data_IF_333345582063
#
_entry.id   IF_333345582063
#
_cell.length_a   1.000
_cell.length_b   1.000
_cell.length_c   1.000
_cell.angle_alpha   90.00
_cell.angle_beta   90.00
_cell.angle_gamma   90.00
#
_symmetry.space_group_name_H-M   'P 1'
#
loop_
_entity.id
_entity.type
_entity.pdbx_description
1 polymer ?
#
# COMPACT_ATOMS: atom_id res chain seq x y z
N UNK A 1 22.92 10.56 13.39
CA UNK A 1 23.63 10.33 12.12
C UNK A 1 23.30 11.14 11.27
N UNK A 2 24.24 11.27 10.36
CA UNK A 2 24.27 11.92 9.14
C UNK A 2 23.03 12.23 8.47
N UNK A 3 22.23 13.50 8.44
CA UNK A 3 21.13 13.61 7.56
C UNK A 3 21.17 13.62 6.01
N UNK A 4 20.57 12.88 4.70
CA UNK A 4 20.83 12.98 3.73
C UNK A 4 19.68 13.81 3.00
N UNK A 5 19.77 15.23 2.09
CA UNK A 5 18.75 15.15 1.30
C UNK A 5 18.98 15.04 -0.32
N UNK A 6 17.82 14.74 -0.70
CA UNK A 6 18.04 14.68 -2.25
C UNK A 6 16.69 14.93 -2.87
N UNK A 7 16.81 15.45 -4.23
CA UNK A 7 15.62 15.72 -4.81
C UNK A 7 14.73 14.37 -5.56
N UNK A 8 13.64 15.08 -5.01
CA UNK A 8 13.04 13.66 -5.93
C UNK A 8 12.68 13.64 -7.42
N UNK A 9 12.49 14.84 -7.80
CA UNK A 9 12.08 14.86 -9.21
C UNK A 9 10.76 14.78 -9.10
N UNK A 10 9.64 14.81 -8.15
CA UNK A 10 8.61 15.43 -9.09
C UNK A 10 8.02 17.08 -8.99
N UNK A 11 7.02 17.03 -9.56
CA UNK A 11 6.89 18.21 -10.77
C UNK A 11 5.45 18.73 -9.49
N UNK A 12 5.10 18.38 -8.79
CA UNK A 12 4.01 18.98 -7.78
C UNK A 12 4.72 17.64 -5.79
N UNK A 13 3.59 18.51 -5.48
CA UNK A 13 3.85 18.14 -3.91
C UNK A 13 3.91 16.46 -4.01
N UNK A 14 5.15 16.08 -3.05
CA UNK A 14 5.42 14.62 -2.82
C UNK A 14 4.06 14.25 -1.29
N UNK A 15 3.42 13.54 -1.48
CA UNK A 15 2.41 12.83 -0.18
C UNK A 15 2.72 12.51 0.42
N UNK A 16 3.23 10.95 0.06
CA UNK A 16 4.14 9.97 1.20
C UNK A 16 5.67 9.14 0.38
N UNK A 17 6.02 8.79 0.97
CA UNK A 17 7.55 8.00 1.10
C UNK A 17 7.69 6.80 1.88
N UNK A 18 7.62 5.61 1.26
CA UNK A 18 7.32 4.22 1.57
C UNK A 18 9.33 3.60 1.18
N UNK A 19 9.98 3.21 2.63
CA UNK A 19 11.44 2.30 1.93
C UNK A 19 11.13 0.99 1.94
N UNK A 20 11.74 0.35 0.88
CA UNK A 20 11.76 -1.31 0.86
C UNK A 20 12.12 -2.02 2.21
N UNK A 21 11.65 -2.98 2.04
CA UNK A 21 12.55 -4.06 3.66
C UNK A 21 13.90 -4.12 3.88
N UNK A 22 14.85 -3.67 2.71
CA UNK A 22 15.75 -4.23 2.79
C UNK A 22 16.77 -2.72 2.57
N UNK A 23 15.75 -1.87 2.66
CA UNK A 23 16.16 -0.30 2.62
C UNK A 23 17.37 0.47 1.46
N UNK A 24 16.70 -0.08 0.51
CA UNK A 24 17.46 -0.58 -0.66
C UNK A 24 17.26 0.37 -1.77
N UNK A 25 15.70 0.83 -1.73
CA UNK A 25 14.24 1.30 -2.69
C UNK A 25 13.81 2.39 -2.15
N UNK A 26 12.97 3.39 -2.51
CA UNK A 26 12.26 4.36 -1.83
C UNK A 26 11.32 4.21 -3.04
N UNK A 27 10.13 4.47 -2.47
CA UNK A 27 9.04 4.88 -3.09
C UNK A 27 8.21 6.00 -2.68
N UNK A 28 7.98 7.08 -3.90
CA UNK A 28 7.64 8.57 -3.56
C UNK A 28 6.04 8.82 -4.27
N UNK A 29 5.67 8.99 -3.58
CA UNK A 29 3.96 9.28 -4.42
C UNK A 29 3.30 11.13 -4.20
N UNK A 30 3.01 10.97 -5.26
CA UNK A 30 3.02 12.84 -5.60
C UNK A 30 1.35 12.89 -6.70
N UNK A 31 1.36 14.76 -6.09
CA UNK A 31 0.00 14.66 -7.03
C UNK A 31 0.73 15.26 -8.39
N UNK A 32 1.40 14.85 -8.94
CA UNK A 32 1.93 15.05 -10.32
C UNK A 32 1.37 13.39 -11.19
N UNK A 33 0.49 12.95 -10.05
CA UNK A 33 -0.09 12.07 -10.52
C UNK A 33 1.11 10.36 -10.73
N UNK A 34 2.48 10.69 -10.58
CA UNK A 34 3.54 9.39 -10.58
C UNK A 34 3.91 9.06 -9.44
N UNK A 35 4.49 7.71 -9.45
CA UNK A 35 5.63 7.54 -8.54
C UNK A 35 6.48 7.42 -8.98
N UNK A 36 7.93 7.41 -8.01
CA UNK A 36 9.02 7.18 -8.56
C UNK A 36 9.64 6.65 -7.78
N UNK A 37 10.62 5.75 -8.15
CA UNK A 37 11.21 4.45 -7.85
C UNK A 37 12.76 5.25 -7.36
N UNK A 38 12.94 5.20 -6.33
CA UNK A 38 14.56 5.99 -5.87
C UNK A 38 15.70 4.43 -5.21
N UNK A 39 16.96 4.45 -5.62
CA UNK A 39 17.94 3.46 -5.33
C UNK A 39 19.07 4.02 -4.50
N UNK A 40 18.81 3.41 -2.89
CA UNK A 40 19.53 3.86 -2.05
C UNK A 40 21.12 2.71 -1.95
N UNK A 41 21.99 3.78 -2.11
CA UNK A 41 23.17 2.72 -2.02
C UNK A 41 24.64 3.80 -1.26
N UNK A 42 24.83 3.70 -0.27
CA UNK A 42 25.54 4.16 1.10
C UNK A 42 25.10 5.68 0.54
N UNK A 43 25.79 6.34 0.16
CA UNK A 43 25.89 7.69 0.36
C UNK A 43 25.40 8.28 -0.81
N UNK A 44 24.50 7.39 -1.49
CA UNK A 44 23.95 7.63 -3.19
C UNK A 44 22.94 7.38 -3.44
N UNK A 45 21.95 8.64 -3.88
CA UNK A 45 20.90 8.06 -4.12
C UNK A 45 20.25 7.83 -5.74
N UNK A 46 19.88 6.92 -6.54
CA UNK A 46 19.86 7.31 -7.97
C UNK A 46 18.45 7.27 -8.55
N UNK A 47 17.70 7.89 -9.48
CA UNK A 47 16.03 7.75 -9.93
C UNK A 47 16.33 6.29 -10.94
N UNK A 48 15.37 5.49 -10.35
CA UNK A 48 15.45 3.80 -11.17
C UNK A 48 14.38 3.89 -11.99
N UNK A 49 13.30 4.29 -11.63
CA UNK A 49 11.75 4.52 -12.71
C UNK A 49 10.95 5.44 -12.59
N UNK A 50 10.07 5.84 -13.28
CA UNK A 50 9.12 6.69 -13.14
C UNK A 50 7.74 6.15 -13.47
N UNK A 51 6.83 5.80 -12.84
CA UNK A 51 6.08 4.69 -12.37
C UNK A 51 4.52 5.22 -12.91
N UNK A 52 3.82 5.00 -14.12
CA UNK A 52 2.89 6.07 -14.67
C UNK A 52 1.58 5.08 -14.57
N UNK A 53 0.19 5.59 -14.41
CA UNK A 53 -1.26 4.83 -14.36
C UNK A 53 -2.40 5.32 -13.84
N UNK A 54 -1.87 5.80 -13.00
CA UNK A 54 -2.97 6.85 -11.69
C UNK A 54 -3.58 8.31 -12.93
N UNK A 55 -4.50 8.91 -12.69
CA UNK A 55 -5.27 9.59 -13.46
C UNK A 55 -5.56 10.76 -12.92
N UNK A 56 -4.82 10.52 -11.51
CA UNK A 56 -5.04 11.72 -10.32
C UNK A 56 -3.73 11.77 -9.44
N UNK A 57 -4.01 12.69 -8.58
CA UNK A 57 -2.57 12.47 -7.33
C UNK A 57 -2.92 11.19 -6.40
N UNK A 58 -1.43 10.66 -6.01
CA UNK A 58 -1.18 9.81 -5.56
C UNK A 58 -0.82 9.73 -4.12
N UNK A 59 -1.61 9.11 -3.25
CA UNK A 59 -1.78 9.77 -1.99
C UNK A 59 -0.50 8.69 -1.03
N UNK A 60 -0.65 7.41 -1.51
CA UNK A 60 -0.31 6.73 -0.54
C UNK A 60 0.57 5.87 -1.26
N UNK A 61 1.69 5.01 -0.39
CA UNK A 61 2.45 3.74 -1.48
C UNK A 61 3.05 2.59 -0.69
N UNK A 62 2.86 1.69 -0.49
CA UNK A 62 3.17 0.71 0.61
C UNK A 62 3.95 -0.81 -0.08
N UNK A 63 4.96 -0.82 0.40
CA UNK A 63 5.75 -2.06 -0.08
C UNK A 63 5.11 -3.04 0.82
N UNK A 64 4.95 -4.59 -0.31
CA UNK A 64 4.32 -6.00 0.38
C UNK A 64 5.47 -6.01 0.59
N UNK A 65 5.42 -6.98 1.89
CA UNK A 65 6.59 -8.11 2.49
C UNK A 65 7.13 -8.74 1.71
N UNK A 66 8.67 -8.87 1.27
CA UNK A 66 9.43 -9.56 0.32
C UNK A 66 9.28 -10.86 0.21
N UNK A 67 8.54 -11.70 0.72
CA UNK A 67 8.22 -13.25 0.23
C UNK A 67 7.36 -13.37 -0.89
N UNK A 68 6.47 -12.53 -0.79
CA UNK A 68 5.43 -12.11 -2.71
C UNK A 68 6.39 -11.98 -3.47
N UNK A 69 7.16 -11.27 -3.34
CA UNK A 69 8.45 -10.75 -4.30
C UNK A 69 8.10 -9.26 -4.29
N UNK A 70 8.65 -8.67 -5.50
CA UNK A 70 9.07 -7.00 -5.26
C UNK A 70 7.90 -6.24 -5.54
N UNK A 71 6.59 -5.93 -4.83
CA UNK A 71 5.37 -5.70 -5.19
C UNK A 71 5.32 -4.39 -4.37
N UNK A 72 4.67 -3.46 -5.20
CA UNK A 72 4.55 -1.91 -4.47
C UNK A 72 2.81 -1.83 -4.60
N UNK A 73 2.12 -1.18 -3.72
CA UNK A 73 0.34 -0.60 -3.84
C UNK A 73 0.46 0.58 -3.82
N UNK A 74 -0.31 1.32 -4.56
CA UNK A 74 -0.42 2.96 -4.95
C UNK A 74 -1.96 2.72 -4.35
N UNK A 75 -2.32 3.90 -4.14
CA UNK A 75 -3.51 4.66 -4.04
C UNK A 75 -3.91 6.15 -4.51
N UNK A 76 -5.12 6.53 -5.05
CA UNK A 76 -5.16 7.79 -5.85
C UNK A 76 -6.62 8.35 -5.90
N UNK A 77 -6.51 9.82 -5.71
CA UNK A 77 -7.43 10.64 -5.67
C UNK A 77 -8.46 10.34 -6.84
N UNK A 78 -8.23 9.18 -8.12
CA UNK A 78 -8.79 8.74 -8.73
C UNK A 78 -9.93 7.45 -8.59
N UNK A 79 -9.38 6.97 -7.67
CA UNK A 79 -10.84 5.96 -6.79
C UNK A 79 -9.90 4.66 -7.12
N UNK A 80 -8.96 4.92 -7.86
CA UNK A 80 -7.81 3.42 -8.01
C UNK A 80 -6.85 2.73 -6.56
N UNK A 81 -6.58 1.55 -6.60
CA UNK A 81 -6.04 1.32 -5.97
C UNK A 81 -5.36 0.53 -7.13
N UNK A 82 -3.73 0.11 -7.37
CA UNK A 82 -3.03 -0.23 -7.82
C UNK A 82 -1.92 -1.00 -7.28
N UNK A 83 -1.67 -2.39 -8.12
CA UNK A 83 -0.28 -3.12 -7.56
C UNK A 83 -0.06 -3.18 -9.20
N UNK A 84 1.53 -2.88 -7.92
CA UNK A 84 3.08 -2.37 -9.50
C UNK A 84 3.92 -3.82 -8.86
N UNK A 85 4.42 -4.48 -10.01
CA UNK A 85 5.56 -5.54 -9.50
C UNK A 85 6.96 -5.42 -10.68
N UNK A 86 7.75 -5.31 -9.66
CA UNK A 86 8.77 -5.32 -10.65
C UNK A 86 9.50 -6.63 -11.51
N UNK A 87 9.73 -6.09 -12.62
CA UNK A 87 10.78 -6.84 -13.74
C UNK A 87 12.11 -6.80 -13.70
N UNK A 88 12.16 -6.88 -14.74
CA UNK A 88 13.80 -6.96 -14.79
C UNK A 88 14.67 -5.70 -15.49
N UNK A 89 15.31 -5.16 -14.88
CA UNK A 89 16.45 -3.84 -15.05
C UNK A 89 15.54 -2.50 -14.22
N UNK A 90 14.63 -2.61 -13.34
CA UNK A 90 13.96 -1.89 -12.98
C UNK A 90 12.62 -1.30 -13.31
N UNK A 91 12.37 -1.96 -14.44
CA UNK A 91 11.14 -2.55 -14.88
C UNK A 91 9.52 -2.75 -13.90
N UNK A 92 8.99 -1.58 -13.90
CA UNK A 92 7.42 -1.79 -13.36
C UNK A 92 6.38 -1.97 -14.19
N UNK A 93 5.67 -3.10 -13.84
CA UNK A 93 4.29 -2.76 -14.74
C UNK A 93 3.21 -3.27 -13.80
N UNK A 94 1.82 -2.45 -14.08
CA UNK A 94 0.71 -2.90 -13.18
C UNK A 94 0.76 -4.23 -13.22
N UNK A 95 0.70 -4.90 -12.62
CA UNK A 95 -0.19 -5.97 -12.07
C UNK A 95 -1.23 -6.36 -11.75
N UNK A 96 -2.23 -5.56 -11.06
CA UNK A 96 -3.35 -5.14 -11.30
C UNK A 96 -4.41 -4.45 -10.53
N UNK A 97 -5.55 -3.73 -10.70
CA UNK A 97 -6.03 -2.29 -10.66
C UNK A 97 -7.39 -3.20 -10.05
N UNK A 98 -7.16 -1.88 -8.77
CA UNK A 98 -8.70 -2.62 -8.06
C UNK A 98 -9.35 -0.99 -8.33
N UNK A 99 -10.85 -1.15 -8.98
CA UNK A 99 -11.48 0.48 -9.68
C UNK A 99 -13.15 -0.04 -8.56
N UNK A 100 -13.00 -0.07 -7.25
CA UNK A 100 -13.91 -0.32 -6.94
C UNK A 100 -14.66 0.61 -5.94
N UNK A 101 -14.17 1.31 -6.02
CA UNK A 101 -14.32 2.77 -4.81
C UNK A 101 -14.55 3.86 -6.12
N UNK A 102 -15.75 4.46 -5.89
CA UNK A 102 -16.36 5.63 -6.47
C UNK A 102 -15.58 7.47 -6.72
N UNK A 103 -14.79 6.97 -5.44
CA UNK A 103 -14.45 8.48 -4.90
C UNK A 103 -12.58 8.15 -4.75
N UNK A 104 -12.06 9.31 -4.02
CA UNK A 104 -10.93 8.99 -3.73
C UNK A 104 -10.39 8.29 -2.97
N UNK A 105 -9.46 7.36 -2.99
CA UNK A 105 -8.86 6.50 -2.09
C UNK A 105 -7.68 6.73 -1.30
N UNK A 106 -7.65 7.00 0.14
CA UNK A 106 -6.57 8.15 0.54
C UNK A 106 -6.14 7.33 1.60
N UNK A 107 -5.94 5.78 1.86
CA UNK A 107 -5.17 4.97 2.69
C UNK A 107 -5.31 3.45 2.23
N UNK A 108 -4.17 2.76 2.33
CA UNK A 108 -4.14 1.56 1.70
C UNK A 108 -2.59 0.80 3.15
N UNK A 109 -3.24 -0.52 3.39
CA UNK A 109 -2.33 -1.16 4.22
C UNK A 109 -2.27 -2.53 3.78
N UNK A 110 -0.83 -3.15 3.67
CA UNK A 110 -0.80 -4.31 3.84
C UNK A 110 -0.86 -5.18 5.25
N UNK A 111 -1.60 -6.44 5.16
CA UNK A 111 -1.78 -7.04 5.98
C UNK A 111 -0.78 -7.90 6.54
N UNK A 112 -0.29 -8.45 7.82
CA UNK A 112 1.24 -8.77 8.06
C UNK A 112 1.18 -9.99 7.05
N UNK A 113 2.48 -10.46 6.75
CA UNK A 113 2.59 -11.29 5.83
C UNK A 113 2.23 -12.88 5.89
N UNK A 114 2.08 -13.08 7.37
CA UNK A 114 1.40 -14.80 8.22
C UNK A 114 0.13 -14.49 7.38
N UNK A 115 -1.05 -13.82 7.02
CA UNK A 115 -2.31 -13.89 6.50
C UNK A 115 -1.92 -13.93 5.60
N UNK A 116 -0.93 -13.71 4.57
CA UNK A 116 -1.11 -14.13 3.14
C UNK A 116 -1.10 -12.63 2.22
N UNK A 117 -1.15 -12.47 1.26
CA UNK A 117 -1.11 -11.16 0.34
C UNK A 117 -2.15 -10.73 0.53
N UNK A 118 -2.52 -9.42 1.36
CA UNK A 118 -3.48 -9.02 2.05
C UNK A 118 -3.67 -7.54 1.75
N UNK A 119 -4.40 -6.99 1.10
CA UNK A 119 -4.53 -5.46 1.04
C UNK A 119 -5.60 -4.98 1.43
N UNK A 120 -6.06 -3.78 2.74
CA UNK A 120 -6.88 -2.82 2.74
C UNK A 120 -6.80 -1.45 2.26
N UNK A 121 -7.80 -1.12 1.84
CA UNK A 121 -7.40 0.09 1.51
C UNK A 121 -8.93 1.16 1.94
N UNK A 122 -8.92 2.55 2.54
CA UNK A 122 -9.86 3.08 3.16
C UNK A 122 -10.55 4.35 1.47
N UNK A 123 -11.58 4.76 1.10
CA UNK A 123 -12.03 5.69 0.41
C UNK A 123 -12.70 6.81 1.03
N UNK A 124 -13.08 8.01 0.60
CA UNK A 124 -13.74 9.20 0.62
C UNK A 124 -15.26 8.76 0.68
N UNK A 125 -15.34 7.29 -0.51
CA UNK A 125 -17.09 7.15 -0.43
C UNK A 125 -17.66 6.71 0.77
N UNK A 126 -16.93 6.35 2.12
CA UNK A 126 -16.69 5.75 3.44
C UNK A 126 -16.43 4.56 3.80
N UNK A 127 -16.19 3.48 2.71
CA UNK A 127 -16.25 2.78 2.58
C UNK A 127 -14.97 1.92 2.85
N UNK A 128 -14.52 0.30 2.83
CA UNK A 128 -13.46 -0.24 3.48
C UNK A 128 -13.51 -1.11 2.49
N UNK A 129 -12.35 -1.17 1.51
CA UNK A 129 -12.14 -2.71 0.51
C UNK A 129 -10.76 -3.52 1.03
N UNK A 130 -10.67 -4.68 1.37
CA UNK A 130 -10.17 -5.67 1.72
C UNK A 130 -9.80 -6.31 0.23
N UNK A 131 -8.95 -6.50 -0.37
CA UNK A 131 -8.12 -7.35 -1.30
C UNK A 131 -7.39 -8.34 -0.96
N UNK A 132 -7.69 -9.74 -1.21
CA UNK A 132 -6.81 -11.31 -1.13
C UNK A 132 -6.56 -11.82 -1.99
N UNK A 133 -5.40 -12.18 -2.28
CA UNK A 133 -4.72 -12.43 -3.48
C UNK A 133 -4.97 -14.40 -3.04
N UNK A 134 -5.92 -14.40 -4.30
CA UNK A 134 -5.35 -16.09 -4.33
C UNK A 134 -4.51 -17.29 -5.13
N UNK A 135 -4.50 -18.29 -4.63
CA UNK A 135 -3.75 -19.36 -5.38
C UNK A 135 -3.50 -19.54 -6.42
N UNK A 136 -5.00 -18.73 -7.27
CA UNK A 136 -5.08 -18.52 -9.01
C UNK A 136 -4.65 -17.91 -9.54
N UNK A 137 -4.06 -16.77 -8.99
CA UNK A 137 -3.61 -15.55 -9.64
C UNK A 137 -4.44 -14.38 -9.24
N UNK A 138 -5.75 -14.82 -9.21
CA UNK A 138 -6.71 -13.80 -9.19
C UNK A 138 -6.88 -13.38 -7.51
N UNK A 139 -7.80 -12.43 -7.04
CA UNK A 139 -8.03 -11.73 -5.81
C UNK A 139 -9.59 -11.59 -5.90
N UNK A 140 -9.94 -11.75 -4.31
CA UNK A 140 -11.35 -11.62 -3.52
C UNK A 140 -11.35 -10.24 -3.21
N UNK A 141 -11.88 -9.86 -3.49
CA UNK A 141 -12.69 -8.80 -2.76
C UNK A 141 -13.78 -8.77 -1.61
N UNK A 142 -13.23 -8.04 -0.43
CA UNK A 142 -14.45 -7.69 0.64
C UNK A 142 -14.61 -6.52 0.92
N UNK A 143 -15.77 -6.37 1.65
CA UNK A 143 -15.87 -4.54 1.34
C UNK A 143 -16.94 -4.37 3.08
N UNK A 144 -16.52 -3.42 3.51
CA UNK A 144 -17.13 -3.22 4.54
C UNK A 144 -17.93 -1.57 4.53
N UNK A 145 -19.15 -2.24 4.21
CA UNK A 145 -19.77 -0.54 3.56
C UNK A 145 -20.09 0.20 4.73
N UNK A 146 -19.88 1.66 4.30
CA UNK A 146 -20.22 2.84 5.48
C UNK A 146 -19.67 2.43 6.68
N UNK A 147 -18.49 1.54 6.45
CA UNK A 147 -17.60 2.09 7.95
C UNK A 147 -17.35 3.39 8.69
N UNK A 148 -17.48 4.97 7.89
CA UNK A 148 -17.46 6.30 7.73
C UNK A 148 -18.07 7.04 7.01
N UNK A 149 -19.74 7.04 7.09
CA UNK A 149 -20.33 7.54 6.63
C UNK A 149 -19.75 9.03 5.53
N UNK A 150 -18.46 9.27 6.53
CA UNK A 150 -18.27 11.11 5.77
C UNK A 150 -16.84 10.72 4.62
N UNK A 151 -16.67 9.25 5.04
CA UNK A 151 -14.98 9.02 4.56
C UNK A 151 -14.22 8.48 5.39
N UNK A 152 -13.87 7.39 4.86
CA UNK A 152 -12.20 6.90 5.38
C UNK A 152 -10.94 7.85 5.17
N UNK A 153 -10.41 7.94 6.29
CA UNK A 153 -8.98 8.65 6.07
C UNK A 153 -7.76 8.09 6.53
N UNK A 154 -7.82 6.94 7.35
CA UNK A 154 -6.96 5.66 7.03
C UNK A 154 -7.48 4.49 7.84
N UNK A 155 -6.40 3.92 6.97
CA UNK A 155 -6.75 2.41 7.54
C UNK A 155 -5.34 1.77 8.09
N UNK A 156 -5.14 0.49 9.28
CA UNK A 156 -3.94 -0.34 9.57
C UNK A 156 -4.32 -1.03 10.29
N UNK A 157 -3.78 -2.46 9.89
CA UNK A 157 -3.33 -3.75 10.18
C UNK A 157 -3.01 -4.13 11.60
N UNK A 158 -3.68 -4.81 12.57
CA UNK A 158 -2.88 -4.95 13.95
C UNK A 158 -1.98 -5.52 13.82
N UNK A 159 -0.41 -5.56 14.39
CA UNK A 159 0.27 -6.84 13.81
C UNK A 159 -0.26 -8.37 14.38
N UNK A 160 0.25 -9.07 13.57
CA UNK A 160 0.63 -10.75 13.42
C UNK A 160 0.75 -10.96 15.40
N UNK A 161 0.00 -11.48 16.27
CA UNK A 161 0.23 -12.74 16.93
C UNK A 161 1.04 -13.64 16.32
N UNK A 162 2.24 -13.90 16.86
CA UNK A 162 3.32 -15.13 16.30
C UNK A 162 2.46 -16.44 16.36
N UNK A 163 2.37 -17.21 15.24
CA UNK A 163 1.92 -18.19 15.63
C UNK A 163 2.61 -19.32 16.93
N UNK A 164 1.85 -19.42 18.02
CA UNK A 164 2.63 -20.36 18.92
C UNK A 164 2.94 -20.16 20.30
N UNK A 165 1.93 -18.26 20.15
CA UNK A 165 1.69 -18.73 21.78
C UNK A 165 0.40 -19.13 22.21
N UNK A 166 0.95 -20.73 22.92
CA UNK A 166 -0.03 -21.86 23.45
C UNK A 166 -0.83 -20.54 24.49
N UNK A 167 -1.77 -20.83 24.15
CA UNK A 167 -2.74 -20.37 25.07
C UNK A 167 -3.74 -21.32 25.31
N UNK A 168 -3.38 -22.42 26.21
CA UNK A 168 -4.35 -23.61 26.78
C UNK A 168 -5.09 -24.21 25.26
N UNK A 169 -4.33 -25.13 25.55
CA UNK A 169 -4.73 -26.25 24.35
C UNK A 169 -5.60 -25.93 23.00
N UNK A 170 -5.06 -24.92 22.12
CA UNK A 170 -5.77 -24.77 20.97
C UNK A 170 -5.03 -23.89 20.17
N UNK A 171 -4.37 -24.15 18.77
CA UNK A 171 -4.01 -23.78 17.80
C UNK A 171 -5.10 -22.68 17.80
N UNK A 172 -4.88 -21.02 17.73
CA UNK A 172 -5.26 -20.14 17.88
C UNK A 172 -5.13 -19.34 16.60
N UNK A 173 -6.65 -19.76 15.25
CA UNK A 173 -6.22 -19.03 14.27
C UNK A 173 -5.56 -17.75 14.53
N UNK A 174 -4.73 -17.07 13.61
CA UNK A 174 -4.41 -15.72 13.66
C UNK A 174 -5.57 -14.98 13.38
N UNK A 175 -6.05 -13.82 14.53
CA UNK A 175 -7.18 -13.09 14.37
C UNK A 175 -6.73 -11.77 13.63
N UNK A 176 -7.36 -11.57 12.35
CA UNK A 176 -6.96 -10.66 11.51
C UNK A 176 -8.01 -9.15 12.16
N UNK A 177 -7.24 -8.45 12.93
CA UNK A 177 -8.13 -7.08 12.72
C UNK A 177 -7.30 -6.21 12.12
N UNK A 178 -8.33 -5.23 11.34
CA UNK A 178 -8.38 -4.01 10.75
C UNK A 178 -8.69 -2.90 11.41
N UNK A 179 -8.02 -1.67 12.07
CA UNK A 179 -8.82 -0.63 12.23
C UNK A 179 -8.76 0.59 11.57
N UNK A 180 -9.75 1.28 11.36
CA UNK A 180 -10.17 2.73 10.40
C UNK A 180 -10.09 4.24 11.14
N UNK A 181 -10.07 5.01 10.70
CA UNK A 181 -9.93 6.07 10.94
C UNK A 181 -10.99 7.02 10.08
N UNK A 182 -11.69 8.23 10.71
CA UNK A 182 -13.02 8.52 9.58
C UNK A 182 -12.86 10.18 9.65
N UNK A 183 -13.46 10.98 8.59
CA UNK A 183 -13.97 12.26 8.70
C UNK A 183 -15.20 12.34 9.83
N UNK A 184 -15.93 11.39 10.39
CA UNK A 184 -17.12 11.25 11.69
C UNK A 184 -16.26 11.63 12.81
N UNK A 185 -15.21 12.01 13.09
CA UNK A 185 -14.83 11.30 14.03
C UNK A 185 -14.51 10.18 15.32
N UNK A 186 -14.99 9.17 14.62
CA UNK A 186 -14.70 7.58 14.71
C UNK A 186 -13.19 6.94 14.28
#
# INVERSE_FOLDING_TARGET
MPAQKFESGHQDTVHDVAMDYYGKHIATASSDNTIKMIGVSGTTNQHLATIQGHKGPVWEVAWAHPKFGSLLASCSYDGRVMIWKEGNQNEWSQAHVFGEHKSSVNSIAWAPHEVGLCLACGSSDGNISVFTARTDGGWDTSRIDQAHPVGVTSVSWAPSTAPGALVGSGLLDPVHKLCSGGCDNT
#
